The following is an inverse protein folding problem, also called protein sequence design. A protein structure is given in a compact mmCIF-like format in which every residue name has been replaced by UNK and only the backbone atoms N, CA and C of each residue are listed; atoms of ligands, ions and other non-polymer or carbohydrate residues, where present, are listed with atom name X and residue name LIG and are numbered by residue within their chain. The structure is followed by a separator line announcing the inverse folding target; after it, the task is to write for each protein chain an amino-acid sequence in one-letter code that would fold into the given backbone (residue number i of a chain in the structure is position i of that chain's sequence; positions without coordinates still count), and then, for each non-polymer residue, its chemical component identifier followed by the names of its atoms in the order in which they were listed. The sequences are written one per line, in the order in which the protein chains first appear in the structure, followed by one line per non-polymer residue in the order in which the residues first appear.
data_IF_544697201331
#
_entry.id   IF_544697201331
#
_cell.length_a   1.000
_cell.length_b   1.000
_cell.length_c   1.000
_cell.angle_alpha   90.00
_cell.angle_beta   90.00
_cell.angle_gamma   90.00
#
_symmetry.space_group_name_H-M   'P 1'
#
loop_
_entity.id
_entity.type
_entity.pdbx_description
1 polymer ?
#
# COMPACT_ATOMS: atom_id res chain seq x y z
N UNK A 1 -13.43 -4.82 -10.45
CA UNK A 1 -12.06 -5.91 -10.59
C UNK A 1 -10.96 -5.69 -9.52
N UNK A 2 -10.51 -7.04 -8.61
CA UNK A 2 -9.81 -5.99 -7.22
C UNK A 2 -10.37 -5.89 -6.67
N UNK A 3 -11.72 -6.50 -6.16
CA UNK A 3 -12.39 -5.83 -5.11
C UNK A 3 -12.03 -6.94 -3.45
N UNK A 4 -10.87 -6.24 -3.21
CA UNK A 4 -10.50 -7.35 -1.48
C UNK A 4 -11.56 -7.50 -0.36
N UNK A 5 -11.51 -8.61 -0.12
CA UNK A 5 -12.32 -9.07 0.91
C UNK A 5 -13.55 -9.65 0.68
N UNK A 6 -14.53 -9.86 -0.85
CA UNK A 6 -15.70 -10.13 -1.18
C UNK A 6 -15.71 -11.41 -0.73
N UNK A 7 -15.09 -12.50 -0.10
CA UNK A 7 -15.04 -13.78 0.26
C UNK A 7 -15.94 -13.70 2.08
N UNK A 8 -15.71 -12.06 3.12
CA UNK A 8 -16.44 -11.90 3.56
C UNK A 8 -17.08 -10.78 3.76
N UNK A 9 -16.96 -9.89 3.08
CA UNK A 9 -17.61 -8.55 3.14
C UNK A 9 -19.13 -8.82 3.16
N UNK A 10 -19.73 -8.30 3.90
CA UNK A 10 -20.86 -8.12 4.30
C UNK A 10 -21.80 -6.74 2.60
N UNK A 11 -20.46 -5.81 3.07
CA UNK A 11 -21.29 -4.91 1.65
C UNK A 11 -19.91 -4.34 1.36
N UNK A 12 -19.93 -3.45 -0.28
CA UNK A 12 -19.42 -3.07 -0.97
C UNK A 12 -19.33 -1.60 -0.75
N UNK A 13 -18.58 -1.02 -0.82
CA UNK A 13 -18.47 0.57 -1.17
C UNK A 13 -18.12 0.81 -2.65
N UNK A 14 -19.40 1.15 -3.26
CA UNK A 14 -19.25 1.23 -4.80
C UNK A 14 -18.96 2.98 -5.07
N UNK A 15 -18.12 3.42 -6.38
CA UNK A 15 -17.84 4.19 -6.68
C UNK A 15 -19.10 4.31 -7.95
N UNK A 16 -20.03 4.67 -8.31
CA UNK A 16 -20.70 4.93 -9.20
C UNK A 16 -20.59 6.35 -9.72
N UNK A 17 -20.65 6.08 -11.67
CA UNK A 17 -20.80 7.31 -11.83
C UNK A 17 -22.33 7.88 -12.38
N UNK A 18 -22.93 9.13 -10.85
CA UNK A 18 -24.70 9.20 -11.24
C UNK A 18 -24.86 10.76 -12.18
N UNK A 19 -23.69 11.63 -12.42
CA UNK A 19 -23.83 12.29 -13.62
C UNK A 19 -22.62 12.52 -14.21
N UNK A 20 -22.62 13.30 -14.98
CA UNK A 20 -21.23 14.10 -15.96
C UNK A 20 -21.13 12.98 -16.81
N UNK A 21 -19.89 13.23 -17.45
CA UNK A 21 -19.21 12.74 -18.59
C UNK A 21 -17.90 11.54 -17.73
N UNK A 22 -17.38 10.56 -18.82
CA UNK A 22 -16.34 10.02 -17.86
C UNK A 22 -15.07 11.28 -18.54
N UNK A 23 -13.99 10.88 -17.18
CA UNK A 23 -13.07 11.72 -16.82
C UNK A 23 -13.61 12.69 -15.84
N UNK A 24 -14.80 13.22 -15.59
CA UNK A 24 -14.94 14.31 -15.11
C UNK A 24 -14.72 14.18 -13.82
N UNK A 25 -14.31 15.08 -12.81
CA UNK A 25 -13.81 15.39 -11.44
C UNK A 25 -14.88 14.67 -10.34
N UNK A 26 -16.31 15.67 -11.00
CA UNK A 26 -17.48 15.81 -10.11
C UNK A 26 -18.37 14.31 -10.89
N UNK A 27 -19.54 14.01 -9.90
CA UNK A 27 -20.45 13.01 -10.77
C UNK A 27 -20.60 11.80 -10.55
N UNK A 28 -19.03 11.36 -9.43
CA UNK A 28 -19.27 10.17 -8.89
C UNK A 28 -19.67 9.80 -7.51
N UNK A 29 -20.82 8.93 -7.50
CA UNK A 29 -21.25 8.90 -6.30
C UNK A 29 -20.79 7.77 -5.39
N UNK A 30 -20.97 7.18 -3.84
CA UNK A 30 -20.07 6.24 -3.40
C UNK A 30 -22.04 5.73 -3.04
N UNK A 31 -21.61 4.45 -3.15
CA UNK A 31 -22.71 3.75 -2.53
C UNK A 31 -22.40 2.44 -1.43
N UNK A 32 -23.04 2.14 -0.42
CA UNK A 32 -23.14 0.70 0.27
C UNK A 32 -24.07 0.00 -0.12
N UNK A 33 -23.33 -1.23 -0.99
CA UNK A 33 -23.96 -1.95 -1.84
C UNK A 33 -23.88 -3.30 -0.77
N UNK A 34 -25.25 -3.87 -0.20
CA UNK A 34 -24.97 -5.18 0.46
C UNK A 34 -24.20 -6.25 -0.88
N UNK A 35 -23.44 -6.99 -0.13
CA UNK A 35 -22.55 -8.12 -1.29
C UNK A 35 -23.16 -8.98 -1.54
N UNK A 36 -24.93 -9.66 -0.78
CA UNK A 36 -25.43 -10.44 -1.44
C UNK A 36 -26.99 -9.43 -1.85
N UNK A 37 -26.62 -8.43 -2.64
CA UNK A 37 -27.82 -8.04 -3.15
C UNK A 37 -28.28 -8.53 -4.42
N UNK A 38 -29.36 -8.48 -5.49
CA UNK A 38 -29.43 -9.37 -6.67
C UNK A 38 -28.30 -8.44 -7.46
N UNK A 39 -28.10 -9.35 -8.74
CA UNK A 39 -27.06 -8.87 -9.70
C UNK A 39 -25.62 -8.54 -9.16
N UNK A 40 -25.31 -8.65 -8.08
CA UNK A 40 -23.61 -8.94 -7.28
C UNK A 40 -23.11 -10.02 -7.43
N UNK A 41 -22.19 -9.96 -8.27
CA UNK A 41 -21.60 -11.54 -8.03
C UNK A 41 -19.95 -11.62 -7.95
N UNK A 42 -19.75 -12.20 -7.48
CA UNK A 42 -18.53 -12.24 -7.34
C UNK A 42 -18.13 -13.89 -8.88
N UNK A 43 -17.41 -13.04 -9.34
CA UNK A 43 -17.40 -14.05 -11.03
C UNK A 43 -16.01 -15.07 -10.87
N UNK A 44 -14.82 -14.43 -10.10
CA UNK A 44 -13.83 -15.51 -9.85
C UNK A 44 -12.43 -14.78 -8.73
N UNK A 45 -11.90 -15.25 -8.53
CA UNK A 45 -11.26 -15.22 -7.77
C UNK A 45 -9.72 -14.68 -8.37
N UNK A 46 -8.66 -14.16 -8.71
CA UNK A 46 -7.79 -13.36 -9.30
C UNK A 46 -6.61 -14.38 -8.44
N UNK A 47 -5.93 -14.74 -9.49
CA UNK A 47 -4.36 -15.52 -9.26
C UNK A 47 -3.52 -14.14 -8.93
N UNK A 48 -2.69 -14.03 -8.31
CA UNK A 48 -1.85 -13.43 -8.01
C UNK A 48 -0.42 -13.94 -7.61
N UNK A 49 0.91 -13.21 -7.50
CA UNK A 49 2.01 -13.96 -6.71
C UNK A 49 1.48 -14.12 -5.47
N UNK A 50 0.77 -13.99 -4.56
CA UNK A 50 0.28 -14.18 -2.95
C UNK A 50 -1.34 -15.61 -3.28
N UNK A 51 -1.09 -16.41 -4.00
CA UNK A 51 -1.57 -17.25 -3.32
C UNK A 51 -2.27 -18.08 -2.19
N UNK A 52 -3.77 -18.38 -1.92
CA UNK A 52 -4.49 -17.69 -2.26
C UNK A 52 -4.87 -16.70 -2.18
N UNK A 53 -5.79 -16.24 -3.29
CA UNK A 53 -6.00 -14.68 -3.10
C UNK A 53 -7.39 -13.80 -2.64
N UNK A 54 -7.07 -13.13 -1.92
CA UNK A 54 -8.85 -12.51 -1.71
C UNK A 54 -9.23 -11.48 -2.44
N UNK A 55 -8.93 -11.34 -3.47
CA UNK A 55 -9.06 -9.96 -4.79
C UNK A 55 -9.91 -11.16 -6.08
N UNK A 56 -11.31 -10.37 -5.75
CA UNK A 56 -12.31 -11.48 -6.89
C UNK A 56 -12.55 -10.48 -8.05
N UNK A 57 -12.67 -10.92 -9.36
CA UNK A 57 -13.70 -9.56 -9.87
C UNK A 57 -15.51 -9.99 -9.66
N UNK A 58 -15.42 -8.77 -9.25
CA UNK A 58 -16.82 -9.11 -9.08
C UNK A 58 -17.85 -7.90 -9.90
N UNK A 59 -19.03 -8.61 -11.00
CA UNK A 59 -19.82 -8.00 -11.81
C UNK A 59 -20.67 -7.56 -10.97
N UNK A 60 -21.31 -6.31 -11.27
CA UNK A 60 -22.96 -5.36 -11.01
C UNK A 60 -23.49 -5.69 -12.35
N UNK A 61 -25.05 -6.33 -12.09
CA UNK A 61 -25.88 -5.86 -13.29
C UNK A 61 -27.24 -5.82 -12.76
N UNK A 62 -27.76 -4.52 -12.69
CA UNK A 62 -29.20 -4.25 -12.53
C UNK A 62 -29.06 -3.98 -11.41
N UNK A 63 -28.11 -3.98 -10.18
CA UNK A 63 -28.27 -4.12 -8.85
C UNK A 63 -29.03 -2.64 -8.08
N UNK A 64 -30.17 -3.09 -7.37
CA UNK A 64 -31.42 -1.68 -7.22
C UNK A 64 -30.78 -1.43 -5.65
N UNK A 65 -30.12 -0.21 -4.96
CA UNK A 65 -30.08 0.28 -4.00
C UNK A 65 -30.84 1.01 -3.84
N UNK A 66 -31.75 1.81 -2.19
CA UNK A 66 -32.32 2.52 -2.09
C UNK A 66 -31.46 3.74 -1.91
N UNK A 67 -31.90 5.21 -2.05
CA UNK A 67 -31.71 6.00 -1.88
C UNK A 67 -30.61 6.28 -0.15
N UNK A 68 -30.96 5.46 0.79
CA UNK A 68 -30.15 5.24 1.98
C UNK A 68 -28.54 4.81 1.77
N UNK A 69 -28.97 4.28 0.67
CA UNK A 69 -27.28 4.06 0.38
C UNK A 69 -26.23 4.35 -0.11
N UNK A 70 -26.68 6.16 -0.32
CA UNK A 70 -26.03 6.78 -0.69
C UNK A 70 -24.72 7.56 0.36
N UNK A 71 -23.13 6.70 0.61
CA UNK A 71 -22.79 7.34 1.27
C UNK A 71 -21.77 8.75 1.28
N UNK A 72 -22.04 9.92 1.76
CA UNK A 72 -21.93 11.50 1.85
C UNK A 72 -22.71 12.08 0.65
N UNK A 73 -22.05 13.13 0.20
CA UNK A 73 -22.83 14.01 -0.92
C UNK A 73 -23.23 13.13 -2.00
N UNK A 74 -24.19 13.14 -2.54
CA UNK A 74 -24.43 12.88 -4.30
C UNK A 74 -23.35 13.95 -5.30
N UNK A 75 -22.50 13.16 -6.40
CA UNK A 75 -21.56 13.13 -6.55
C UNK A 75 -20.40 13.81 -6.08
N UNK A 76 -20.11 13.54 -4.78
CA UNK A 76 -19.14 13.81 -3.73
C UNK A 76 -18.15 12.70 -3.42
N UNK A 77 -18.81 11.87 -3.98
CA UNK A 77 -17.98 10.37 -3.97
C UNK A 77 -16.26 10.34 -4.09
N UNK A 78 -15.86 11.30 -5.00
CA UNK A 78 -14.27 10.82 -5.13
C UNK A 78 -13.28 11.67 -4.03
N UNK A 79 -13.68 12.65 -3.52
CA UNK A 79 -13.59 13.35 -2.57
C UNK A 79 -13.47 12.06 -0.96
N UNK A 80 -14.45 11.34 -1.04
CA UNK A 80 -14.61 9.68 0.09
C UNK A 80 -13.24 9.65 -0.43
N UNK A 81 -13.45 8.53 -1.54
CA UNK A 81 -12.01 8.06 -2.32
C UNK A 81 -10.36 8.42 -2.00
N UNK A 82 -10.80 9.59 -2.22
CA UNK A 82 -9.62 10.82 -1.89
C UNK A 82 -8.73 10.32 -0.34
N UNK A 83 -10.13 10.66 0.42
CA UNK A 83 -9.81 10.53 2.15
C UNK A 83 -9.25 9.05 2.68
N UNK A 84 -9.78 8.07 1.71
CA UNK A 84 -9.32 7.05 2.40
C UNK A 84 -8.15 6.03 1.92
N UNK A 85 -7.95 6.76 0.47
CA UNK A 85 -6.90 6.34 -0.16
C UNK A 85 -5.42 7.07 0.69
N UNK A 86 -5.52 7.75 1.37
CA UNK A 86 -4.72 8.52 1.75
C UNK A 86 -4.32 8.16 3.08
N UNK A 87 -5.34 7.51 4.04
CA UNK A 87 -5.15 6.67 5.41
C UNK A 87 -4.47 5.73 4.78
N UNK A 88 -5.06 5.26 4.21
CA UNK A 88 -4.61 3.53 4.01
C UNK A 88 -2.99 3.85 3.58
N UNK A 89 -2.72 4.67 2.47
CA UNK A 89 -1.52 4.71 1.97
C UNK A 89 -0.61 4.97 3.20
N UNK A 90 -0.52 5.57 4.10
CA UNK A 90 0.01 5.97 5.53
C UNK A 90 0.14 4.40 6.35
N UNK A 91 -0.88 3.79 6.38
CA UNK A 91 -0.53 2.46 7.08
C UNK A 91 -0.32 1.25 6.39
N UNK A 92 -0.16 1.26 5.13
CA UNK A 92 0.91 0.84 4.13
C UNK A 92 2.31 0.66 4.26
N UNK A 93 2.17 2.24 4.22
CA UNK A 93 3.58 2.64 4.43
C UNK A 93 4.44 2.11 5.82
N UNK A 94 3.36 2.38 6.88
CA UNK A 94 3.46 1.85 8.37
C UNK A 94 3.97 0.19 8.39
N UNK A 95 3.40 -0.29 7.54
CA UNK A 95 3.11 -1.42 7.67
C UNK A 95 4.61 -2.43 7.10
N UNK A 96 4.69 -2.22 5.62
CA UNK A 96 6.05 -2.34 4.66
C UNK A 96 7.25 -1.77 5.59
N UNK A 97 7.23 -0.74 6.49
CA UNK A 97 8.45 -0.68 6.90
C UNK A 97 8.73 -1.63 8.33
N UNK A 98 7.99 -2.10 8.99
CA UNK A 98 7.72 -2.79 10.13
C UNK A 98 8.09 -4.13 9.43
N UNK A 99 7.73 -4.46 8.17
CA UNK A 99 8.15 -5.68 8.00
C UNK A 99 9.68 -5.80 7.15
N UNK A 100 9.89 -4.78 6.89
CA UNK A 100 11.37 -4.24 6.41
C UNK A 100 12.38 -4.36 7.56
N UNK A 101 12.02 -4.24 8.62
CA UNK A 101 12.60 -3.48 9.74
C UNK A 101 12.80 -5.51 10.28
N UNK A 102 12.01 -5.81 10.12
CA UNK A 102 12.00 -7.56 10.44
C UNK A 102 12.87 -8.14 9.51
N UNK A 103 12.75 -7.94 8.68
CA UNK A 103 13.82 -8.61 7.28
C UNK A 103 14.88 -8.33 7.96
N UNK A 104 15.16 -7.57 8.11
CA UNK A 104 16.71 -6.84 8.74
C UNK A 104 16.88 -7.23 10.02
N UNK A 105 16.17 -7.07 11.06
CA UNK A 105 16.65 -7.83 12.15
C UNK A 105 17.18 -9.40 12.30
N UNK A 106 16.29 -10.17 11.64
CA UNK A 106 16.45 -11.41 11.28
C UNK A 106 17.84 -12.05 10.30
N UNK A 107 18.00 -11.28 9.45
CA UNK A 107 19.19 -11.42 8.93
C UNK A 107 20.13 -11.00 9.13
N UNK A 108 20.55 -10.05 9.75
CA UNK A 108 21.38 -10.16 11.24
C UNK A 108 22.15 -10.80 12.04
N UNK A 109 21.24 -11.01 12.54
CA UNK A 109 20.62 -12.43 13.79
C UNK A 109 21.32 -13.90 12.94
N UNK A 110 20.94 -14.02 11.93
CA UNK A 110 20.94 -15.30 11.26
C UNK A 110 22.54 -15.44 10.45
N UNK A 111 22.73 -14.20 10.45
CA UNK A 111 24.34 -14.02 9.84
C UNK A 111 25.33 -14.24 11.12
N UNK A 112 25.06 -13.41 12.29
CA UNK A 112 26.15 -13.85 13.50
C UNK A 112 26.27 -15.28 13.96
N UNK A 113 25.00 -15.78 13.50
CA UNK A 113 25.26 -17.61 14.14
C UNK A 113 25.68 -18.25 12.80
N UNK A 114 25.37 -18.16 11.56
CA UNK A 114 26.10 -19.56 10.75
C UNK A 114 27.39 -18.69 10.21
N UNK A 115 27.94 -20.21 10.25
CA UNK A 115 29.46 -19.92 9.88
C UNK A 115 29.75 -21.47 8.84
N UNK A 116 29.49 -21.00 8.06
CA UNK A 116 29.80 -22.05 6.46
C UNK A 116 30.93 -22.57 6.05
N UNK A 117 32.13 -21.19 6.51
CA UNK A 117 33.67 -21.18 6.41
C UNK A 117 34.09 -21.16 7.56
N UNK A 118 33.58 -21.67 8.96
CA UNK A 118 34.71 -21.38 9.99
C UNK A 118 34.24 -20.20 10.75
N UNK A 119 34.12 -18.60 10.05
CA UNK A 119 33.78 -17.93 10.86
C UNK A 119 32.03 -17.24 10.52
N UNK A 120 31.31 -15.86 10.88
CA UNK A 120 30.32 -15.86 10.86
C UNK A 120 30.12 -14.96 9.66
N UNK A 121 29.12 -15.06 9.17
CA UNK A 121 28.39 -14.08 7.89
C UNK A 121 28.41 -13.08 8.01
N UNK A 122 28.17 -12.62 9.51
CA UNK A 122 28.59 -10.84 9.70
C UNK A 122 29.76 -10.63 9.55
N UNK A 123 30.91 -11.17 9.47
CA UNK A 123 31.97 -10.55 9.05
C UNK A 123 32.58 -9.96 7.88
N UNK A 124 31.80 -10.82 6.86
CA UNK A 124 31.57 -10.38 5.51
C UNK A 124 31.04 -9.10 5.08
N UNK A 125 32.13 -8.09 4.44
CA UNK A 125 31.54 -6.96 3.98
C UNK A 125 30.48 -7.12 2.86
N UNK A 126 29.89 -7.94 2.14
CA UNK A 126 29.00 -8.17 1.13
C UNK A 126 27.99 -8.49 2.34
N UNK A 127 27.85 -8.55 3.68
CA UNK A 127 26.53 -9.31 4.34
C UNK A 127 26.36 -7.82 5.19
N UNK A 128 27.48 -6.91 4.97
CA UNK A 128 26.54 -6.15 6.09
C UNK A 128 26.75 -4.66 5.19
N UNK A 129 27.58 -4.20 4.25
CA UNK A 129 26.67 -3.14 3.48
C UNK A 129 25.30 -3.25 3.17
N UNK A 130 24.75 -4.35 2.08
CA UNK A 130 23.35 -4.39 1.93
C UNK A 130 22.71 -4.04 3.50
N UNK A 131 23.21 -4.47 4.70
CA UNK A 131 21.81 -4.29 5.42
C UNK A 131 22.25 -3.14 5.99
N UNK A 132 23.37 -2.23 6.36
CA UNK A 132 23.44 -1.04 6.67
C UNK A 132 22.75 -0.04 5.97
N UNK A 133 23.04 0.07 4.73
CA UNK A 133 21.68 0.66 3.64
C UNK A 133 20.34 0.73 3.87
N UNK A 134 20.07 -0.30 4.24
CA UNK A 134 18.48 -0.79 4.45
C UNK A 134 17.98 -0.45 5.84
N UNK A 135 18.96 -0.60 6.63
CA UNK A 135 19.15 -0.21 8.43
C UNK A 135 18.39 1.18 8.12
N UNK A 136 19.57 2.08 7.86
CA UNK A 136 19.62 3.45 7.08
C UNK A 136 18.34 4.06 7.16
N UNK A 137 17.95 3.36 6.20
CA UNK A 137 16.28 3.59 5.24
C UNK A 137 15.24 3.14 6.04
N UNK A 138 15.25 2.32 6.80
CA UNK A 138 14.58 2.06 7.91
C UNK A 138 14.33 3.56 8.63
N UNK A 139 15.84 3.90 9.38
CA UNK A 139 15.51 4.62 10.06
C UNK A 139 15.04 6.05 9.49
N UNK A 140 15.39 6.68 8.54
CA UNK A 140 15.15 7.96 7.86
C UNK A 140 13.30 7.59 7.36
N UNK A 141 12.65 6.72 7.21
CA UNK A 141 11.49 6.31 6.59
C UNK A 141 10.37 6.37 7.77
N UNK A 142 11.07 5.96 8.91
CA UNK A 142 10.22 5.55 10.04
C UNK A 142 9.98 6.91 10.87
N UNK A 143 11.34 7.83 10.53
CA UNK A 143 10.87 9.25 11.47
C UNK A 143 9.43 10.60 10.10
N UNK A 144 10.08 10.02 8.57
CA UNK A 144 9.26 10.48 7.76
C UNK A 144 7.87 9.78 8.10
N UNK A 145 7.00 8.83 8.36
CA UNK A 145 5.71 8.12 8.82
C UNK A 145 5.56 8.45 9.46
N UNK A 146 6.09 8.81 10.81
CA UNK A 146 5.52 9.04 12.56
C UNK A 146 5.07 10.58 12.10
N UNK A 147 6.47 11.04 11.42
CA UNK A 147 5.95 12.85 11.45
C UNK A 147 4.45 13.29 10.55
N UNK A 148 4.73 12.55 9.13
CA UNK A 148 3.71 12.76 8.12
C UNK A 148 2.16 12.43 8.99
N UNK A 149 2.38 11.21 9.48
CA UNK A 149 1.21 10.79 10.69
C UNK A 149 0.85 11.69 11.47
N UNK A 150 1.58 12.36 12.11
CA UNK A 150 1.31 13.37 13.36
C UNK A 150 0.48 14.42 12.48
N UNK A 151 1.36 14.79 11.05
CA UNK A 151 0.84 16.65 10.73
C UNK A 151 -0.63 15.90 10.39
N UNK A 152 -0.99 14.98 9.71
CA UNK A 152 -2.50 14.57 8.92
C UNK A 152 -3.34 14.18 10.57
N UNK A 153 -2.95 13.68 11.89
CA UNK A 153 -3.54 14.25 12.91
C UNK A 153 -4.20 15.49 12.97
N UNK A 154 -3.34 16.64 13.23
CA UNK A 154 -3.72 18.10 13.21
C UNK A 154 -4.58 18.93 11.73
N UNK A 155 -4.76 17.93 10.98
CA UNK A 155 -5.32 18.70 9.81
C UNK A 155 -6.43 17.36 9.37
N UNK A 156 -7.51 18.54 9.28
CA UNK A 156 -8.47 18.34 8.56
C UNK A 156 -8.65 17.22 7.14
N UNK A 157 -8.89 16.17 7.04
CA UNK A 157 -8.99 15.25 5.57
C UNK A 157 -8.71 16.36 4.31
N UNK A 158 -9.38 17.23 3.62
CA UNK A 158 -9.36 18.15 3.05
C UNK A 158 -8.08 18.65 2.86
N UNK A 159 -7.58 19.64 4.27
CA UNK A 159 -6.00 19.78 4.08
C UNK A 159 -5.04 18.70 4.17
N UNK A 160 -5.30 17.52 4.25
CA UNK A 160 -4.16 16.58 4.22
C UNK A 160 -4.10 16.34 2.51
N UNK A 161 -5.09 16.50 1.88
CA UNK A 161 -5.15 15.76 0.50
C UNK A 161 -4.34 17.39 -0.30
N UNK A 162 -4.62 18.58 0.10
CA UNK A 162 -4.09 19.99 -0.22
C UNK A 162 -2.32 20.75 -0.16
N UNK A 163 -2.62 20.03 1.62
CA UNK A 163 -0.80 20.48 1.84
C UNK A 163 -0.23 19.82 2.57
N UNK A 164 -0.56 18.02 2.41
CA UNK A 164 0.48 17.47 2.39
C UNK A 164 0.43 16.07 1.78
N UNK A 165 -0.16 16.16 0.65
CA UNK A 165 -0.09 14.57 -0.38
C UNK A 165 1.16 14.24 -1.03
N UNK A 166 2.06 15.05 -1.12
CA UNK A 166 3.22 14.45 -1.50
C UNK A 166 4.34 13.79 -0.33
N UNK A 167 4.09 14.71 0.82
CA UNK A 167 4.59 13.24 2.06
C UNK A 167 4.01 12.04 1.84
N UNK A 168 2.89 11.79 2.10
CA UNK A 168 1.91 10.89 1.94
C UNK A 168 2.43 9.90 0.86
N UNK A 169 2.76 10.09 -0.21
CA UNK A 169 3.16 9.60 -1.58
C UNK A 169 4.65 9.59 -1.01
N UNK A 170 5.51 10.17 -0.78
CA UNK A 170 6.94 10.09 -0.41
C UNK A 170 6.86 8.74 0.54
N UNK A 171 6.41 8.05 1.53
CA UNK A 171 6.12 7.72 2.82
C UNK A 171 5.77 6.40 1.78
N UNK A 172 4.52 6.62 0.66
CA UNK A 172 3.96 5.13 0.65
C UNK A 172 4.80 4.40 -0.25
N UNK A 173 5.42 5.04 -1.45
CA UNK A 173 6.06 4.90 -2.73
C UNK A 173 7.66 4.13 -2.16
N UNK A 174 8.41 5.01 -1.08
CA UNK A 174 9.55 4.43 -0.97
C UNK A 174 9.40 3.06 0.39
N UNK A 175 8.40 2.94 1.41
CA UNK A 175 8.53 2.06 2.25
C UNK A 175 8.27 0.67 1.68
N UNK A 176 7.26 0.88 0.29
CA UNK A 176 6.63 -0.76 -0.02
C UNK A 176 7.98 -1.16 -1.33
N UNK A 177 8.72 -0.06 -1.44
CA UNK A 177 10.06 -0.56 -2.35
C UNK A 177 10.93 -1.24 -1.17
N UNK A 178 11.18 -0.35 0.09
CA UNK A 178 12.66 -0.61 1.12
C UNK A 178 12.01 -2.41 1.48
N UNK A 179 10.97 -2.41 1.76
CA UNK A 179 10.24 -3.77 2.13
C UNK A 179 10.83 -5.23 0.86
N UNK A 180 10.25 -4.96 0.06
CA UNK A 180 11.07 -5.59 -1.16
C UNK A 180 12.24 -5.78 -1.28
N UNK A 181 13.23 -4.89 -0.88
CA UNK A 181 14.46 -4.79 -1.35
C UNK A 181 15.02 -5.76 0.28
N UNK A 182 14.16 -5.62 0.80
CA UNK A 182 14.64 -6.10 2.55
C UNK A 182 14.34 -7.49 2.48
N UNK A 183 13.11 -8.14 1.69
CA UNK A 183 13.04 -9.23 1.65
C UNK A 183 13.79 -10.26 0.86
N UNK A 184 13.89 -9.41 -0.28
CA UNK A 184 14.91 -9.68 -0.79
C UNK A 184 16.29 -10.32 -0.78
N UNK A 185 17.00 -8.93 -0.20
CA UNK A 185 18.30 -9.37 0.63
C UNK A 185 18.18 -10.37 1.59
N UNK A 186 17.10 -10.44 2.67
CA UNK A 186 16.94 -11.67 4.13
C UNK A 186 17.12 -12.76 3.07
N UNK A 187 15.87 -13.00 1.80
CA UNK A 187 16.20 -14.25 1.58
C UNK A 187 18.39 -14.53 0.85
N UNK A 188 18.20 -13.27 0.30
CA UNK A 188 19.62 -13.51 -0.08
C UNK A 188 20.77 -13.97 1.34
N UNK A 189 20.86 -13.23 2.11
CA UNK A 189 21.65 -13.55 3.54
C UNK A 189 21.41 -15.07 4.09
N UNK A 190 20.47 -15.81 4.08
CA UNK A 190 19.71 -16.89 4.38
C UNK A 190 19.92 -18.02 3.51
N UNK A 191 19.82 -17.69 2.23
CA UNK A 191 20.66 -18.27 1.38
C UNK A 191 18.70 -19.74 0.84
N UNK A 192 18.87 -21.13 0.74
CA UNK A 192 17.98 -21.93 0.57
C UNK A 192 16.87 -21.85 1.33
N UNK A 193 17.35 -21.83 2.63
CA UNK A 193 16.51 -21.54 3.79
C UNK A 193 15.21 -19.81 4.02
N UNK A 194 16.14 -18.83 3.31
CA UNK A 194 15.64 -17.88 3.68
C UNK A 194 14.39 -17.45 1.83
N UNK A 195 14.77 -18.55 0.91
CA UNK A 195 13.62 -18.80 -0.11
C UNK A 195 13.02 -19.76 0.05
N UNK A 196 13.12 -20.65 0.87
CA UNK A 196 11.90 -21.80 1.73
C UNK A 196 10.29 -21.08 2.22
N UNK A 197 9.34 -21.64 2.64
CA UNK A 197 8.31 -21.41 3.81
C UNK A 197 9.00 -21.57 4.83
N UNK A 198 10.32 -22.10 5.38
CA UNK A 198 10.40 -22.42 6.89
C UNK A 198 11.15 -20.66 7.09
N UNK A 199 11.29 -19.70 6.30
CA UNK A 199 11.26 -18.10 6.74
C UNK A 199 10.46 -17.49 6.15
N UNK A 200 9.63 -16.47 6.71
CA UNK A 200 8.49 -15.72 6.05
C UNK A 200 8.99 -14.34 4.87
N UNK A 201 10.27 -14.45 4.84
CA UNK A 201 11.07 -13.64 3.73
C UNK A 201 9.93 -13.60 2.00
N UNK A 202 10.49 -14.89 1.76
CA UNK A 202 9.53 -14.87 0.49
C UNK A 202 7.93 -14.80 0.15
N UNK A 203 7.23 -14.88 1.45
CA UNK A 203 5.63 -14.52 1.30
C UNK A 203 5.67 -12.47 1.62
N UNK A 204 6.86 -12.03 2.70
CA UNK A 204 6.78 -10.81 2.94
C UNK A 204 6.94 -9.95 1.75
N UNK A 205 8.79 -10.76 0.25
CA UNK A 205 8.10 -10.32 -1.12
C UNK A 205 6.75 -10.39 -1.69
N UNK A 206 6.13 -11.25 -1.79
CA UNK A 206 5.30 -11.57 -2.63
C UNK A 206 3.90 -11.09 -2.25
N UNK A 207 3.76 -10.55 -0.83
CA UNK A 207 2.90 -9.57 -0.37
C UNK A 207 2.79 -8.08 -1.00
N UNK A 208 3.90 -7.56 -0.26
CA UNK A 208 4.04 -6.26 -0.35
C UNK A 208 4.58 -5.69 -1.77
N UNK A 209 4.92 -6.59 -2.39
CA UNK A 209 5.08 -6.36 -3.94
C UNK A 209 3.71 -5.69 -4.91
N UNK A 210 2.51 -6.21 -4.17
CA UNK A 210 1.31 -5.56 -4.91
C UNK A 210 1.04 -4.34 -3.97
N UNK A 211 1.86 -3.88 -2.77
CA UNK A 211 1.94 -2.34 -2.65
C UNK A 211 2.65 -1.09 -3.42
N UNK A 212 3.11 -1.71 -4.47
CA UNK A 212 4.23 -1.17 -5.50
C UNK A 212 3.06 -0.75 -6.22
N UNK A 213 1.97 -0.88 -7.03
CA UNK A 213 0.86 -1.43 -7.37
C UNK A 213 -0.54 -0.06 -7.27
N UNK A 214 -0.81 -1.28 -5.92
CA UNK A 214 -2.15 -0.83 -5.16
C UNK A 214 -2.25 0.37 -4.47
N UNK A 215 -3.39 1.34 -4.62
CA UNK A 215 -3.43 2.44 -3.50
C UNK A 215 -2.65 3.64 -4.89
N UNK A 216 -2.50 3.37 -6.41
CA UNK A 216 -2.08 4.04 -7.14
C UNK A 216 -0.31 3.62 -6.84
N UNK A 217 0.06 3.41 -8.15
CA UNK A 217 1.31 3.03 -8.67
C UNK A 217 2.49 4.01 -7.62
N UNK A 218 3.85 3.16 -7.65
CA UNK A 218 4.72 4.19 -7.37
C UNK A 218 5.06 5.18 -8.77
N UNK A 219 4.80 5.71 -10.13
CA UNK A 219 4.89 6.08 -11.18
C UNK A 219 3.65 7.46 -10.51
N UNK A 220 2.69 7.03 -9.90
CA UNK A 220 1.29 7.94 -10.20
C UNK A 220 1.86 8.41 -8.40
N UNK A 221 2.31 7.93 -8.07
CA UNK A 221 2.99 8.34 -6.42
C UNK A 221 4.50 9.99 -6.61
N UNK A 222 5.17 9.17 -7.41
CA UNK A 222 6.15 10.32 -7.83
C UNK A 222 5.88 11.17 -8.46
N UNK A 223 4.44 10.98 -9.47
CA UNK A 223 4.07 12.22 -10.37
C UNK A 223 3.66 13.20 -9.54
N UNK A 224 2.91 12.60 -7.67
CA UNK A 224 2.21 13.53 -7.28
C UNK A 224 3.51 14.22 -6.59
N UNK A 225 4.29 13.94 -6.06
CA UNK A 225 5.70 14.30 -5.77
C UNK A 225 5.35 15.04 -6.65
N UNK A 226 6.12 14.96 -7.89
CA UNK A 226 6.95 15.51 -8.26
C UNK A 226 5.51 17.36 -8.59
N UNK A 227 4.63 17.27 -8.95
CA UNK A 227 3.32 17.93 -8.96
C UNK A 227 3.54 19.35 -8.20
N UNK A 228 4.19 18.56 -6.28
CA UNK A 228 4.24 19.30 -5.51
C UNK A 228 5.35 20.09 -5.32
N UNK A 229 6.75 19.58 -5.44
CA UNK A 229 7.98 20.20 -5.85
C UNK A 229 8.03 20.74 -7.12
N UNK A 230 7.22 21.08 -8.27
CA UNK A 230 7.90 22.04 -9.53
C UNK A 230 6.17 22.89 -9.48
N UNK A 231 5.34 23.20 -7.90
CA UNK A 231 4.33 23.87 -7.93
C UNK A 231 2.98 23.79 -9.10
N UNK A 232 2.68 22.77 -9.29
CA UNK A 232 1.72 22.88 -10.00
C UNK A 232 0.44 21.88 -9.12
N UNK A 233 0.70 21.55 -7.79
CA UNK A 233 -0.26 21.26 -6.99
C UNK A 233 0.61 21.44 -5.49
N UNK A 234 -0.58 21.80 -4.49
CA UNK A 234 -0.03 22.10 -3.19
C UNK A 234 0.14 23.79 -2.73
N UNK A 235 0.67 23.79 -1.91
CA UNK A 235 0.47 25.34 -0.98
C UNK A 235 1.18 25.97 -1.58
N UNK A 236 2.03 25.96 -2.59
CA UNK A 236 3.25 26.64 -3.58
C UNK A 236 2.75 26.69 -4.41
N UNK A 237 1.53 26.43 -5.20
CA UNK A 237 0.63 26.69 -6.29
C UNK A 237 1.16 28.13 -6.87
N UNK A 238 1.56 27.83 -8.11
CA UNK A 238 1.81 29.38 -9.15
C UNK A 238 1.19 28.88 -10.67
#
# INVERSE_FOLDING_TARGET
MWTTGMHTATHCVTFVRTSGKDGDAKGITALIVPSDADGVKVEEYLWTFNMPTDHPRVSFTNVWVPEAAVFGAMDGGLAIAQHFVHENRIRQAASSLGAADYCIRESVKYARERKPFGQELARNQGIQFPMVELATQVEMLRLLIRKTAWEMDQMSKPEVAKQISDKVAMCNFWSNRLCCQAADQAMQVHGGIGYSRHKPFEHIYRHHRRYRITEGSEEIQKRKVGAFLFGYLGPNKH
#
